data_IF_534752083633
#
_entry.id   IF_534752083633
#
_cell.length_a   1.000
_cell.length_b   1.000
_cell.length_c   1.000
_cell.angle_alpha   90.00
_cell.angle_beta   90.00
_cell.angle_gamma   90.00
#
_symmetry.space_group_name_H-M   'P 1'
#
loop_
_entity.id
_entity.type
_entity.pdbx_description
1 polymer ?
#
# COMPACT_ATOMS: atom_id res chain seq x y z
N UNK A 1 80.06 19.40 78.29
CA UNK A 1 79.12 19.52 77.66
C UNK A 1 78.84 19.26 76.20
N UNK A 2 77.98 18.76 75.33
CA UNK A 2 76.11 18.50 76.09
C UNK A 2 75.51 16.93 76.04
N UNK A 3 75.30 16.58 77.03
CA UNK A 3 74.24 15.44 76.72
C UNK A 3 72.85 15.60 77.43
N UNK A 4 72.72 16.41 78.16
CA UNK A 4 71.33 16.82 79.42
C UNK A 4 70.12 17.38 78.55
N UNK A 5 70.49 17.97 77.24
CA UNK A 5 68.70 18.49 76.93
C UNK A 5 68.25 17.26 75.89
N UNK A 6 69.27 16.30 75.15
CA UNK A 6 68.43 14.88 74.66
C UNK A 6 67.63 14.46 74.84
N UNK A 7 67.95 14.11 76.54
CA UNK A 7 67.32 13.15 77.27
C UNK A 7 66.04 13.75 77.87
N UNK A 8 65.73 14.91 77.62
CA UNK A 8 64.58 15.72 78.26
C UNK A 8 64.25 15.66 76.93
N UNK A 9 63.63 15.68 76.18
CA UNK A 9 63.02 15.30 74.70
C UNK A 9 62.86 14.14 74.29
N UNK A 10 62.74 13.06 74.78
CA UNK A 10 62.44 11.52 74.42
C UNK A 10 61.87 11.25 75.73
N UNK A 11 61.55 11.92 77.18
CA UNK A 11 60.42 11.93 78.04
C UNK A 11 59.90 12.38 77.68
N UNK A 12 59.06 13.27 76.66
CA UNK A 12 58.31 14.43 76.53
C UNK A 12 57.21 13.50 75.02
N UNK A 13 57.33 12.46 74.83
CA UNK A 13 56.43 12.48 73.58
C UNK A 13 55.77 11.10 73.20
N UNK A 14 55.96 10.21 74.29
CA UNK A 14 54.82 8.81 74.46
C UNK A 14 53.80 9.30 74.69
N UNK A 15 52.97 10.17 75.51
CA UNK A 15 52.04 10.40 75.98
C UNK A 15 51.39 11.72 75.81
N UNK A 16 51.23 12.54 74.75
CA UNK A 16 50.60 13.27 74.50
C UNK A 16 49.04 13.66 74.56
N UNK A 17 48.67 14.35 75.94
CA UNK A 17 46.83 14.62 75.67
C UNK A 17 47.23 15.86 75.24
N UNK A 18 45.76 15.25 74.12
CA UNK A 18 45.04 16.60 73.28
C UNK A 18 44.69 17.56 74.40
N UNK A 19 45.01 18.76 74.39
CA UNK A 19 44.46 19.87 75.41
C UNK A 19 42.63 19.50 75.26
N UNK A 20 41.79 19.69 76.26
CA UNK A 20 40.69 19.61 76.30
C UNK A 20 40.15 21.30 75.65
N UNK A 21 39.58 20.71 74.29
CA UNK A 21 38.80 21.67 73.71
C UNK A 21 37.44 21.97 73.77
N UNK A 22 37.02 22.71 74.27
CA UNK A 22 35.67 23.00 75.39
C UNK A 22 34.80 23.13 73.94
N UNK A 23 33.73 22.36 73.92
CA UNK A 23 32.45 22.71 72.86
C UNK A 23 32.90 20.73 71.87
N UNK A 24 33.86 20.39 72.36
CA UNK A 24 33.72 18.86 71.12
C UNK A 24 33.57 17.71 72.53
N UNK A 25 32.40 16.97 71.84
CA UNK A 25 32.29 15.72 73.20
C UNK A 25 33.60 15.27 73.44
N UNK A 26 33.30 14.20 74.52
CA UNK A 26 34.39 13.53 75.34
C UNK A 26 35.06 12.68 74.69
N UNK A 27 36.27 12.87 74.19
CA UNK A 27 37.42 11.66 73.23
C UNK A 27 37.18 10.41 73.59
N UNK A 28 37.50 9.25 73.11
CA UNK A 28 37.13 8.54 73.72
C UNK A 28 39.18 7.84 73.92
N UNK A 29 38.75 7.06 75.13
CA UNK A 29 39.91 6.63 75.94
C UNK A 29 40.74 6.04 74.95
N UNK A 30 42.29 6.66 74.98
CA UNK A 30 43.16 6.17 74.12
C UNK A 30 43.42 4.32 73.88
N UNK A 31 43.36 4.08 74.81
CA UNK A 31 42.72 2.30 74.92
C UNK A 31 41.98 1.83 74.47
N UNK A 32 40.28 2.55 74.02
CA UNK A 32 39.30 2.07 73.57
C UNK A 32 39.33 1.68 72.45
N UNK A 33 39.27 0.57 71.88
CA UNK A 33 39.15 -0.26 70.71
C UNK A 33 37.59 0.32 70.56
N UNK A 34 38.28 0.48 68.98
CA UNK A 34 36.77 1.15 67.99
C UNK A 34 36.32 -0.51 66.98
N UNK A 35 35.18 -1.13 67.75
CA UNK A 35 34.47 -2.06 67.17
C UNK A 35 33.53 -1.82 66.27
N UNK A 36 33.53 -0.89 65.88
CA UNK A 36 32.33 -0.40 64.95
C UNK A 36 32.96 -0.70 63.53
N UNK A 37 32.68 -1.81 62.78
CA UNK A 37 33.46 -1.94 61.39
C UNK A 37 31.68 -2.24 60.20
N UNK A 38 32.15 -1.96 59.16
CA UNK A 38 31.17 -1.86 58.14
C UNK A 38 31.43 -3.15 56.82
N UNK A 39 30.90 -4.02 57.01
CA UNK A 39 30.28 -5.32 56.10
C UNK A 39 30.02 -4.58 55.34
N UNK A 40 29.92 -4.71 54.01
CA UNK A 40 29.18 -4.63 52.83
C UNK A 40 29.06 -5.92 52.01
N UNK A 41 27.71 -6.52 51.75
CA UNK A 41 27.72 -7.94 51.17
C UNK A 41 28.14 -7.75 49.56
N UNK A 42 28.64 -8.25 48.82
CA UNK A 42 28.68 -9.02 47.52
C UNK A 42 27.44 -9.23 47.36
N UNK A 43 27.15 -8.33 46.21
CA UNK A 43 25.88 -9.08 45.79
C UNK A 43 26.29 -9.51 44.08
N UNK A 44 26.39 -10.60 43.76
CA UNK A 44 27.09 -11.42 42.58
C UNK A 44 25.75 -12.04 42.03
N UNK A 45 26.11 -11.58 40.57
CA UNK A 45 24.92 -11.84 39.37
C UNK A 45 24.60 -13.33 39.53
N UNK A 46 23.05 -13.75 39.61
CA UNK A 46 22.63 -14.85 39.69
C UNK A 46 22.75 -15.97 38.43
N UNK A 47 23.98 -16.47 38.51
CA UNK A 47 23.62 -17.53 37.33
C UNK A 47 22.83 -18.28 36.38
N UNK A 48 22.66 -18.48 35.51
CA UNK A 48 21.26 -18.83 35.16
C UNK A 48 20.76 -20.42 35.72
N UNK A 49 22.04 -21.35 36.36
CA UNK A 49 22.16 -22.76 36.10
C UNK A 49 20.88 -23.04 37.72
N UNK A 50 21.21 -22.28 38.66
CA UNK A 50 20.56 -22.34 39.60
C UNK A 50 19.39 -21.35 39.52
N UNK A 51 18.70 -20.84 38.62
CA UNK A 51 17.20 -20.25 38.71
C UNK A 51 16.45 -21.98 38.25
N UNK A 52 15.49 -22.55 39.27
CA UNK A 52 14.56 -23.36 39.33
C UNK A 52 13.62 -22.78 38.09
N UNK A 53 13.53 -24.01 37.04
CA UNK A 53 12.58 -23.67 36.20
C UNK A 53 11.60 -24.93 36.30
N UNK A 54 11.43 -25.64 37.28
CA UNK A 54 10.24 -26.23 37.33
C UNK A 54 8.98 -26.10 37.34
N UNK A 55 8.41 -26.58 36.65
CA UNK A 55 6.49 -26.35 35.96
C UNK A 55 7.09 -24.99 34.75
N UNK A 56 7.84 -24.36 34.51
CA UNK A 56 7.96 -23.50 33.37
C UNK A 56 8.40 -24.42 32.00
N UNK A 57 7.31 -23.92 30.94
CA UNK A 57 7.69 -24.18 29.64
C UNK A 57 8.57 -23.79 28.75
N UNK A 58 10.06 -24.95 28.47
CA UNK A 58 11.13 -24.61 28.32
C UNK A 58 10.98 -25.51 26.81
N UNK A 59 11.99 -24.92 25.71
CA UNK A 59 12.32 -25.61 24.81
C UNK A 59 13.30 -26.90 25.16
N UNK A 60 13.61 -27.21 24.17
CA UNK A 60 14.96 -28.39 24.02
C UNK A 60 16.35 -28.02 24.83
N UNK A 61 16.76 -26.58 24.82
CA UNK A 61 18.02 -26.01 25.18
C UNK A 61 17.15 -25.42 26.75
N UNK A 62 16.59 -25.89 27.27
CA UNK A 62 15.98 -25.31 28.42
C UNK A 62 15.37 -24.13 28.91
N UNK A 63 15.58 -23.16 27.71
CA UNK A 63 15.07 -21.75 28.13
C UNK A 63 13.38 -21.61 27.51
N UNK A 64 12.96 -20.50 28.05
CA UNK A 64 11.88 -20.19 28.11
C UNK A 64 11.52 -18.87 27.44
N UNK A 65 10.09 -18.38 26.62
CA UNK A 65 10.10 -17.41 26.18
C UNK A 65 10.57 -16.40 26.24
N UNK A 66 10.27 -15.86 27.55
CA UNK A 66 11.52 -14.84 28.03
C UNK A 66 12.92 -14.62 27.74
N UNK A 67 13.27 -16.33 28.03
CA UNK A 67 14.99 -16.05 27.78
C UNK A 67 15.37 -16.43 26.45
N UNK A 68 14.43 -16.28 25.27
CA UNK A 68 14.43 -16.88 24.32
C UNK A 68 14.24 -14.92 23.08
N UNK A 69 13.07 -14.24 24.28
CA UNK A 69 12.44 -12.84 23.76
C UNK A 69 14.13 -12.02 24.11
N UNK A 70 14.95 -12.52 25.14
CA UNK A 70 15.76 -11.50 25.36
C UNK A 70 17.01 -11.95 24.48
N UNK A 71 17.37 -13.14 23.89
CA UNK A 71 18.36 -13.79 23.05
C UNK A 71 18.17 -12.62 21.14
N UNK A 72 16.81 -12.75 21.35
CA UNK A 72 16.76 -11.85 19.99
C UNK A 72 17.25 -11.12 20.15
N UNK A 73 17.67 -9.91 21.09
CA UNK A 73 18.66 -8.75 21.15
C UNK A 73 19.60 -8.88 21.67
N UNK A 74 20.49 -9.80 21.19
CA UNK A 74 22.03 -10.55 21.32
C UNK A 74 22.84 -10.11 20.07
N UNK A 75 24.16 -9.12 20.74
CA UNK A 75 24.82 -9.14 19.28
C UNK A 75 25.26 -10.12 18.32
N UNK A 76 25.75 -11.66 18.77
CA UNK A 76 25.79 -12.85 17.92
C UNK A 76 24.76 -13.22 17.14
N UNK A 77 24.38 -13.14 15.90
CA UNK A 77 23.55 -13.49 14.76
C UNK A 77 23.29 -14.85 15.23
N UNK A 78 24.01 -16.14 14.96
CA UNK A 78 23.81 -17.11 15.46
C UNK A 78 23.20 -16.77 16.95
N UNK A 79 23.01 -16.56 17.99
CA UNK A 79 21.90 -16.37 19.03
C UNK A 79 20.82 -16.29 18.66
N UNK A 80 20.76 -15.09 17.87
CA UNK A 80 19.30 -14.36 17.54
C UNK A 80 18.80 -15.45 16.40
N UNK A 81 19.10 -16.19 15.65
CA UNK A 81 18.77 -17.42 14.62
C UNK A 81 18.05 -18.14 15.28
N UNK A 82 19.36 -18.88 16.49
CA UNK A 82 18.93 -20.12 17.29
C UNK A 82 17.32 -19.35 18.11
N UNK A 83 17.55 -18.52 18.45
CA UNK A 83 16.28 -17.78 19.61
C UNK A 83 15.10 -17.62 18.61
N UNK A 84 15.43 -17.55 17.61
CA UNK A 84 14.03 -17.23 16.91
C UNK A 84 13.50 -18.59 16.38
N UNK A 85 14.50 -19.68 15.87
CA UNK A 85 13.86 -21.21 16.13
C UNK A 85 13.40 -22.01 17.21
N UNK A 86 14.06 -21.28 18.33
CA UNK A 86 13.34 -21.65 19.85
C UNK A 86 12.35 -21.35 20.19
N UNK A 87 11.80 -20.24 19.71
CA UNK A 87 10.65 -19.44 19.63
C UNK A 87 9.50 -20.11 19.06
N UNK A 88 9.55 -20.75 17.77
CA UNK A 88 8.93 -21.45 16.90
C UNK A 88 8.38 -23.01 17.49
N UNK A 89 9.89 -23.50 18.11
CA UNK A 89 9.64 -24.17 19.10
C UNK A 89 8.69 -24.62 20.13
N UNK A 90 8.80 -23.75 21.10
CA UNK A 90 8.14 -23.75 22.07
C UNK A 90 6.46 -23.49 22.14
N UNK A 91 6.16 -22.63 20.83
CA UNK A 91 4.92 -22.39 20.29
C UNK A 91 4.72 -23.58 19.75
N UNK A 92 4.89 -24.24 19.10
CA UNK A 92 4.74 -25.48 18.61
C UNK A 92 4.50 -26.39 19.58
N UNK A 93 5.34 -26.41 20.26
CA UNK A 93 4.84 -27.69 21.58
C UNK A 93 3.64 -26.88 22.51
N UNK A 94 3.51 -25.65 23.17
CA UNK A 94 2.99 -24.88 23.76
C UNK A 94 1.87 -23.61 22.79
N UNK A 95 0.81 -24.66 21.86
CA UNK A 95 0.19 -23.18 20.82
C UNK A 95 -0.37 -22.00 21.68
N UNK A 96 -1.19 -23.01 22.93
CA UNK A 96 -1.51 -21.68 23.33
C UNK A 96 -0.80 -20.10 24.37
N UNK A 97 0.75 -20.66 24.09
CA UNK A 97 1.12 -19.41 24.12
C UNK A 97 1.61 -18.56 22.99
N UNK A 98 1.29 -18.41 21.67
CA UNK A 98 0.95 -18.08 21.09
C UNK A 98 -0.06 -16.54 21.09
N UNK A 99 -0.95 -16.56 21.51
CA UNK A 99 -1.96 -15.77 22.67
C UNK A 99 -2.24 -15.19 23.40
N UNK A 100 -1.21 -16.13 24.27
CA UNK A 100 -1.33 -15.90 26.01
C UNK A 100 0.40 -14.06 26.01
N UNK A 101 1.43 -14.85 24.91
CA UNK A 101 2.74 -14.38 24.83
C UNK A 101 2.72 -13.27 23.82
N UNK A 102 1.98 -13.30 22.51
CA UNK A 102 1.60 -12.14 21.85
C UNK A 102 2.29 -10.58 22.46
N UNK A 103 1.68 -10.11 23.49
CA UNK A 103 1.92 -8.94 23.59
C UNK A 103 3.51 -8.52 23.98
N UNK A 104 4.26 -9.67 24.32
CA UNK A 104 5.48 -9.62 24.41
C UNK A 104 6.25 -10.05 23.49
N UNK A 105 5.87 -10.79 22.74
CA UNK A 105 6.69 -12.03 21.59
C UNK A 105 6.61 -10.51 20.28
N UNK A 106 5.28 -10.38 19.63
CA UNK A 106 5.10 -9.79 18.39
C UNK A 106 6.21 -8.33 18.77
N UNK A 107 6.38 -7.44 19.31
CA UNK A 107 7.28 -6.18 19.31
C UNK A 107 8.85 -6.70 19.20
N UNK A 108 9.68 -7.61 20.17
CA UNK A 108 10.58 -8.41 19.82
C UNK A 108 11.40 -9.12 18.29
N UNK A 109 10.17 -9.40 18.14
CA UNK A 109 10.06 -10.05 16.65
C UNK A 109 10.29 -9.10 15.53
N UNK A 110 9.33 -7.91 15.71
CA UNK A 110 9.38 -6.99 14.65
C UNK A 110 9.82 -6.08 14.63
N UNK A 111 11.33 -5.98 15.42
CA UNK A 111 12.84 -5.70 15.19
C UNK A 111 13.39 -6.07 14.85
N UNK A 112 13.23 -7.62 14.69
CA UNK A 112 14.36 -8.68 13.85
C UNK A 112 13.81 -8.68 12.23
N UNK A 113 12.88 -7.85 11.86
CA UNK A 113 12.89 -7.65 10.83
C UNK A 113 14.06 -6.74 9.46
N UNK A 114 14.49 -5.83 10.02
CA UNK A 114 15.51 -5.04 9.69
C UNK A 114 16.84 -5.36 10.35
N UNK A 115 17.24 -7.07 10.74
CA UNK A 115 18.16 -7.73 11.10
C UNK A 115 19.28 -7.42 9.67
N UNK A 116 20.74 -7.72 10.46
CA UNK A 116 21.76 -7.60 9.00
C UNK A 116 21.65 -8.82 8.86
N UNK A 117 21.61 -9.76 9.33
CA UNK A 117 21.66 -11.40 9.08
C UNK A 117 20.48 -11.76 8.10
N UNK A 118 21.24 -12.46 6.83
CA UNK A 118 20.29 -13.22 6.21
C UNK A 118 19.45 -14.47 7.13
N UNK A 119 19.98 -14.85 7.75
CA UNK A 119 19.79 -16.12 8.07
C UNK A 119 18.73 -16.06 9.41
N UNK A 120 19.17 -15.06 10.18
CA UNK A 120 17.84 -14.31 10.96
C UNK A 120 16.82 -13.69 10.19
N UNK A 121 16.87 -13.19 9.46
CA UNK A 121 15.70 -12.45 8.35
C UNK A 121 14.69 -13.40 7.87
N UNK A 122 15.17 -14.74 7.05
CA UNK A 122 15.29 -15.70 6.83
C UNK A 122 13.94 -17.04 8.15
N UNK A 123 14.44 -16.94 8.74
CA UNK A 123 13.67 -17.77 10.12
C UNK A 123 12.60 -17.39 11.01
N UNK A 124 12.64 -15.91 10.53
CA UNK A 124 11.92 -14.57 11.11
C UNK A 124 10.57 -14.77 10.15
N UNK A 125 10.84 -14.47 8.94
CA UNK A 125 10.05 -14.53 8.26
C UNK A 125 8.61 -16.16 8.31
N UNK A 126 9.67 -16.71 8.29
CA UNK A 126 9.07 -18.22 8.23
C UNK A 126 8.45 -18.14 9.82
N UNK A 127 8.74 -17.75 10.75
CA UNK A 127 8.03 -17.81 12.13
C UNK A 127 6.51 -17.10 11.64
N UNK A 128 6.71 -15.73 11.44
CA UNK A 128 6.06 -14.67 11.26
C UNK A 128 4.82 -15.56 10.11
N UNK A 129 4.90 -15.69 8.95
CA UNK A 129 4.28 -16.69 8.63
C UNK A 129 3.42 -17.75 8.58
N UNK A 130 3.87 -18.42 9.56
CA UNK A 130 3.13 -19.58 10.20
C UNK A 130 2.70 -19.29 11.29
N UNK A 131 3.30 -18.03 12.43
CA UNK A 131 2.39 -17.42 14.32
C UNK A 131 1.37 -16.52 13.00
N UNK A 132 1.66 -15.39 12.53
CA UNK A 132 0.42 -14.36 12.73
C UNK A 132 -0.94 -14.96 11.83
N UNK A 133 -1.22 -16.04 11.22
CA UNK A 133 -2.29 -16.28 10.66
C UNK A 133 -2.94 -17.33 12.02
N UNK A 134 -2.49 -17.63 12.66
CA UNK A 134 -2.96 -17.95 14.10
C UNK A 134 -3.69 -16.86 15.18
N UNK A 135 -2.93 -15.87 14.96
CA UNK A 135 -3.43 -14.77 16.20
C UNK A 135 -5.08 -14.17 15.64
N UNK A 136 -6.10 -14.48 16.27
CA UNK A 136 -7.51 -13.78 16.12
C UNK A 136 -6.90 -11.73 15.83
N UNK A 137 -8.01 -10.92 14.60
CA UNK A 137 -7.65 -9.93 14.29
C UNK A 137 -7.37 -8.86 15.25
N UNK A 138 -8.55 -9.33 16.26
CA UNK A 138 -8.30 -8.56 17.53
C UNK A 138 -7.28 -8.39 18.50
N UNK A 139 -6.70 -9.54 18.54
CA UNK A 139 -5.60 -9.26 19.32
C UNK A 139 -4.21 -9.01 18.42
N UNK A 140 -4.28 -9.04 16.98
CA UNK A 140 -3.12 -8.56 16.37
C UNK A 140 -3.20 -7.12 16.44
N UNK A 141 -4.13 -6.70 16.23
CA UNK A 141 -4.84 -5.39 15.92
C UNK A 141 -3.97 -4.19 16.54
N UNK A 142 -3.34 -4.18 17.46
CA UNK A 142 -2.78 -3.56 18.65
C UNK A 142 -1.29 -3.29 17.82
N UNK A 143 -0.68 -4.09 17.41
CA UNK A 143 0.49 -4.45 17.04
C UNK A 143 0.76 -4.33 15.40
N UNK A 144 -0.42 -3.62 14.70
CA UNK A 144 -0.52 -3.72 13.45
C UNK A 144 0.63 -2.91 12.98
N UNK A 145 0.95 -1.60 14.07
CA UNK A 145 1.56 -0.32 13.88
C UNK A 145 3.08 -0.59 13.90
N UNK A 146 3.29 -1.64 14.76
CA UNK A 146 4.40 -1.60 15.50
C UNK A 146 4.99 -2.36 13.94
N UNK A 147 4.23 -3.64 13.68
CA UNK A 147 5.00 -3.95 12.17
C UNK A 147 5.29 -3.64 11.28
N UNK A 148 4.41 -2.61 10.85
CA UNK A 148 4.25 -1.92 9.81
C UNK A 148 5.30 -0.55 9.72
N UNK A 149 5.77 -0.24 10.68
CA UNK A 149 6.59 0.27 11.57
C UNK A 149 8.37 -0.02 11.22
N UNK A 150 8.51 -0.88 11.44
CA UNK A 150 9.76 -2.22 11.39
C UNK A 150 9.77 -2.59 10.24
N UNK A 151 8.95 -2.93 9.70
CA UNK A 151 8.83 -3.10 7.76
C UNK A 151 9.11 -1.84 7.18
N UNK A 152 8.38 -1.10 7.16
CA UNK A 152 8.59 0.61 6.73
C UNK A 152 10.03 0.67 6.72
N UNK A 153 10.39 1.30 7.86
CA UNK A 153 12.08 1.07 7.98
C UNK A 153 13.11 -0.03 7.63
N UNK A 154 12.63 -0.77 6.96
CA UNK A 154 13.66 -2.08 6.95
C UNK A 154 13.75 -1.79 5.25
N UNK A 155 12.38 -1.82 4.71
CA UNK A 155 12.39 -1.03 3.06
C UNK A 155 13.18 0.07 2.90
N UNK A 156 13.48 1.00 3.55
CA UNK A 156 14.25 2.09 3.41
C UNK A 156 15.65 1.89 3.95
N UNK A 157 15.86 0.71 4.33
CA UNK A 157 17.29 0.19 4.51
C UNK A 157 18.52 0.68 4.13
N UNK A 158 19.62 1.17 4.42
CA UNK A 158 20.89 0.91 3.16
C UNK A 158 21.68 -0.16 2.80
N UNK A 159 21.06 -1.57 3.47
CA UNK A 159 21.33 -2.51 2.97
C UNK A 159 20.19 -2.54 1.49
N UNK A 160 20.56 -3.15 0.20
CA UNK A 160 19.44 -4.29 -0.31
C UNK A 160 19.24 -5.37 -0.01
N UNK A 161 19.92 -5.94 0.82
CA UNK A 161 19.59 -7.33 1.21
C UNK A 161 18.12 -7.38 2.14
N UNK A 162 18.37 -5.99 3.15
CA UNK A 162 17.72 -5.97 3.95
C UNK A 162 16.38 -5.79 3.61
N UNK A 163 16.37 -4.58 2.44
CA UNK A 163 15.19 -4.26 2.05
C UNK A 163 14.35 -5.80 1.23
N UNK A 164 14.95 -6.39 0.83
CA UNK A 164 14.50 -7.71 -0.34
C UNK A 164 13.85 -8.70 1.34
N UNK A 165 13.93 -8.68 2.01
CA UNK A 165 13.86 -9.11 3.03
C UNK A 165 12.61 -8.70 3.62
N UNK A 166 12.11 -7.47 4.02
CA UNK A 166 11.13 -6.29 4.20
C UNK A 166 10.02 -6.94 3.87
N UNK A 167 10.68 -6.74 2.23
CA UNK A 167 9.13 -7.04 1.15
C UNK A 167 8.45 -8.00 1.45
N UNK A 168 9.38 -9.40 1.99
CA UNK A 168 8.90 -10.75 2.02
C UNK A 168 7.66 -10.37 3.32
N UNK A 169 7.95 -9.77 4.50
CA UNK A 169 7.22 -9.41 5.59
C UNK A 169 6.01 -8.05 4.86
N UNK A 170 6.00 -7.60 4.13
CA UNK A 170 5.08 -6.86 3.72
C UNK A 170 4.43 -7.32 2.75
N UNK A 171 5.00 -8.18 1.52
CA UNK A 171 3.66 -9.67 1.13
C UNK A 171 2.74 -9.78 1.80
N UNK A 172 3.70 -10.40 3.09
CA UNK A 172 2.38 -11.06 4.09
C UNK A 172 1.62 -10.19 5.00
N UNK A 173 1.71 -9.10 5.22
CA UNK A 173 1.23 -7.75 5.56
C UNK A 173 -0.52 -7.35 4.14
N UNK A 174 0.01 -7.43 3.11
CA UNK A 174 -0.62 -7.22 2.07
C UNK A 174 -1.63 -8.60 1.51
N UNK A 175 -1.18 -10.04 1.89
CA UNK A 175 -2.21 -10.79 2.24
C UNK A 175 -3.48 -10.70 3.04
N UNK A 176 -2.71 -10.52 4.26
CA UNK A 176 -3.75 -10.21 5.38
C UNK A 176 -5.18 -8.94 4.82
N UNK A 177 -4.27 -8.09 4.69
CA UNK A 177 -5.05 -6.79 3.81
C UNK A 177 -6.04 -7.10 2.41
N UNK A 178 -5.53 -7.80 1.60
CA UNK A 178 -6.14 -8.66 0.69
C UNK A 178 -7.59 -9.71 1.28
N UNK A 179 -7.24 -10.32 2.00
CA UNK A 179 -8.20 -11.00 2.76
C UNK A 179 -9.51 -10.02 3.24
N UNK A 180 -9.45 -8.96 3.83
CA UNK A 180 -10.01 -8.04 4.31
C UNK A 180 -10.60 -7.49 3.62
N UNK A 181 -9.90 -7.09 2.15
CA UNK A 181 -10.56 -6.85 0.60
C UNK A 181 -11.39 -7.79 0.46
N UNK A 182 -11.71 -8.50 0.12
CA UNK A 182 -12.07 -9.67 -0.40
C UNK A 182 -13.60 -10.04 0.92
N UNK A 183 -13.42 -10.13 1.72
CA UNK A 183 -14.25 -9.82 2.79
C UNK A 183 -15.65 -9.02 2.46
N UNK A 184 -15.06 -7.64 2.35
CA UNK A 184 -15.87 -6.55 2.31
C UNK A 184 -16.67 -6.42 0.77
N UNK A 185 -15.25 -6.57 0.01
CA UNK A 185 -16.46 -6.49 -1.17
C UNK A 185 -17.41 -7.43 -1.35
N UNK A 186 -17.88 -8.73 -0.89
CA UNK A 186 -18.61 -9.50 -0.47
C UNK A 186 -19.67 -8.79 0.89
N UNK A 187 -19.48 -8.17 1.22
CA UNK A 187 -20.08 -7.87 2.25
C UNK A 187 -21.21 -6.28 1.90
N UNK A 188 -22.77 -7.17 2.20
CA UNK A 188 -23.62 -5.64 1.88
C UNK A 188 -23.96 -4.95 3.23
N UNK A 189 -24.08 -5.96 4.31
CA UNK A 189 -24.05 -4.85 5.28
C UNK A 189 -23.15 -5.35 6.28
N UNK A 190 -21.94 -4.92 7.04
CA UNK A 190 -20.58 -4.94 8.00
C UNK A 190 -21.89 -4.81 9.20
N UNK A 191 -21.43 -5.65 9.96
CA UNK A 191 -21.85 -5.31 11.29
C UNK A 191 -20.80 -4.29 12.20
N UNK A 192 -21.96 -3.21 13.52
CA UNK A 192 -20.60 -2.25 13.65
C UNK A 192 -19.51 -2.53 14.03
N UNK A 193 -19.44 -4.16 14.79
CA UNK A 193 -18.18 -4.84 15.23
C UNK A 193 -17.15 -4.62 13.94
N UNK A 194 -17.44 -5.05 12.95
CA UNK A 194 -16.99 -5.72 11.75
C UNK A 194 -16.21 -3.96 11.69
N UNK A 195 -16.99 -2.87 11.36
CA UNK A 195 -17.11 -1.59 10.91
C UNK A 195 -15.92 -0.68 11.65
N UNK A 196 -16.13 -1.10 13.29
CA UNK A 196 -15.12 -1.05 14.09
C UNK A 196 -14.01 -1.07 13.99
N UNK A 197 -13.97 -2.53 14.05
CA UNK A 197 -12.77 -3.44 13.41
C UNK A 197 -11.95 -3.10 12.27
N UNK A 198 -12.20 -2.82 11.21
CA UNK A 198 -12.07 -2.38 10.19
C UNK A 198 -11.36 -0.78 10.44
N UNK A 199 -12.14 0.25 10.97
CA UNK A 199 -11.65 1.04 11.47
C UNK A 199 -10.53 1.64 11.95
N UNK A 200 -9.88 0.98 13.42
CA UNK A 200 -9.48 1.02 14.29
C UNK A 200 -8.35 -0.28 13.61
N UNK A 201 -8.31 -0.68 12.69
CA UNK A 201 -6.98 -1.28 11.51
C UNK A 201 -6.69 0.12 10.44
N UNK A 202 -7.59 0.63 9.86
CA UNK A 202 -7.05 1.38 9.17
C UNK A 202 -6.61 2.58 9.78
N UNK A 203 -6.98 2.93 10.76
CA UNK A 203 -6.26 3.90 11.75
C UNK A 203 -4.83 3.58 12.36
N UNK A 204 -4.71 2.45 12.27
CA UNK A 204 -3.32 1.82 12.98
C UNK A 204 -2.44 2.14 11.42
N UNK A 205 -2.96 1.70 10.26
CA UNK A 205 -1.84 1.93 8.81
C UNK A 205 -1.95 3.10 8.30
N UNK A 206 -3.32 3.87 8.54
CA UNK A 206 -2.97 5.36 7.96
C UNK A 206 -1.77 6.25 8.18
N UNK A 207 -0.84 6.06 9.07
CA UNK A 207 -0.03 6.86 9.92
C UNK A 207 1.27 6.45 9.06
N UNK A 208 1.02 5.61 7.92
CA UNK A 208 2.00 4.90 6.90
C UNK A 208 1.50 5.11 5.52
N UNK A 209 0.36 5.86 5.04
CA UNK A 209 -0.36 6.11 3.93
C UNK A 209 0.13 7.44 3.11
N UNK A 210 0.35 7.64 2.26
CA UNK A 210 1.14 6.82 1.16
C UNK A 210 2.20 5.73 1.65
N UNK A 211 2.27 4.36 1.28
CA UNK A 211 3.46 3.84 1.84
C UNK A 211 4.39 3.96 0.94
N UNK A 212 4.02 4.33 -0.38
CA UNK A 212 5.02 4.70 -1.54
C UNK A 212 5.99 6.11 -1.46
N UNK A 213 5.20 6.66 -0.37
CA UNK A 213 5.64 8.68 -0.45
C UNK A 213 6.90 8.13 0.71
N UNK A 214 6.79 6.94 1.62
CA UNK A 214 7.73 6.90 2.54
C UNK A 214 8.98 5.40 2.21
N UNK A 215 8.91 4.83 0.90
CA UNK A 215 9.84 4.11 0.61
C UNK A 215 10.58 4.63 -0.45
N UNK A 216 11.65 4.93 -0.16
CA UNK A 216 12.58 5.25 -1.21
C UNK A 216 12.74 4.70 -2.78
N UNK A 217 12.78 5.30 -4.03
CA UNK A 217 12.43 4.45 -4.89
C UNK A 217 13.84 3.66 -5.21
N UNK A 218 15.42 4.20 -4.82
CA UNK A 218 16.72 3.91 -5.22
C UNK A 218 16.80 2.44 -4.59
N UNK A 219 16.76 1.14 -5.31
CA UNK A 219 17.74 0.09 -4.92
C UNK A 219 16.76 -1.18 -4.65
N UNK A 220 15.26 -0.51 -4.62
CA UNK A 220 14.11 -1.79 -4.48
C UNK A 220 14.33 -2.33 -5.80
N UNK A 221 14.02 -3.46 -5.90
CA UNK A 221 13.28 -4.28 -6.99
C UNK A 221 11.63 -4.08 -7.88
N UNK A 222 12.15 -4.33 -8.78
CA UNK A 222 10.37 -4.12 -9.53
C UNK A 222 9.15 -4.77 -8.63
N UNK A 223 9.16 -6.00 -7.85
CA UNK A 223 8.37 -6.88 -6.84
C UNK A 223 8.31 -6.16 -5.97
N UNK A 224 9.44 -5.59 -5.44
CA UNK A 224 9.15 -4.46 -4.20
C UNK A 224 8.52 -3.41 -4.27
N UNK A 225 8.54 -2.74 -5.40
CA UNK A 225 8.02 -1.36 -5.61
C UNK A 225 6.20 -1.94 -6.21
N UNK A 226 6.11 -2.77 -7.16
CA UNK A 226 4.87 -2.92 -7.09
C UNK A 226 4.00 -3.47 -5.73
N UNK A 227 4.77 -4.44 -4.91
CA UNK A 227 4.08 -4.73 -3.76
C UNK A 227 3.74 -3.71 -2.74
N UNK A 228 4.60 -2.26 -2.81
CA UNK A 228 4.29 -1.14 -1.89
C UNK A 228 3.10 -0.59 -2.57
N UNK A 229 3.07 -0.22 -4.06
CA UNK A 229 1.74 0.14 -4.83
C UNK A 229 0.21 -0.54 -4.44
N UNK A 230 0.58 -1.73 -4.52
CA UNK A 230 -0.68 -2.41 -4.11
C UNK A 230 -1.28 -2.33 -2.79
N UNK A 231 -0.45 -2.39 -2.01
CA UNK A 231 -0.44 -1.76 -0.55
C UNK A 231 -1.23 -0.24 -0.21
N UNK A 232 -0.67 0.62 -1.33
CA UNK A 232 -1.53 1.61 -1.35
C UNK A 232 -3.13 1.66 -1.69
N UNK A 233 -2.93 0.93 -2.97
CA UNK A 233 -4.30 0.92 -3.43
C UNK A 233 -5.57 0.22 -2.72
N UNK A 234 -4.77 -0.95 -1.69
CA UNK A 234 -5.62 -2.20 -1.26
C UNK A 234 -5.90 -1.14 0.00
N UNK A 235 -5.15 0.13 0.84
CA UNK A 235 -5.77 0.75 1.67
C UNK A 235 -6.79 1.76 1.08
N UNK A 236 -6.44 2.49 -0.06
CA UNK A 236 -7.47 3.06 -0.48
C UNK A 236 -8.90 2.80 -0.58
N UNK A 237 -8.72 1.03 -0.87
CA UNK A 237 -10.41 1.13 -1.33
C UNK A 237 -10.82 0.36 -0.11
N UNK A 238 -9.51 -0.10 0.74
CA UNK A 238 -10.62 -0.24 2.08
C UNK A 238 -11.37 0.96 2.64
N UNK A 239 -10.80 1.97 2.61
CA UNK A 239 -10.75 3.22 3.43
C UNK A 239 -12.62 3.92 2.10
N UNK A 240 -12.54 3.53 1.53
CA UNK A 240 -13.64 3.79 0.19
C UNK A 240 -14.77 2.47 1.03
N UNK A 241 -14.45 1.26 0.64
CA UNK A 241 -15.72 0.58 1.52
C UNK A 241 -15.92 0.95 2.48
N UNK A 242 -15.09 1.13 3.52
CA UNK A 242 -15.65 1.68 4.99
C UNK A 242 -16.85 2.60 4.92
N UNK A 243 -16.14 3.69 4.47
CA UNK A 243 -16.65 4.96 4.05
C UNK A 243 -18.09 4.71 3.69
N UNK A 244 -18.60 3.78 2.27
CA UNK A 244 -19.60 3.42 1.74
C UNK A 244 -21.04 2.37 3.19
N UNK A 245 -20.39 1.95 3.96
CA UNK A 245 -20.68 1.39 4.91
C UNK A 245 -20.91 1.94 5.93
N UNK A 246 -20.56 3.70 6.28
CA UNK A 246 -20.91 4.21 7.38
C UNK A 246 -22.58 4.47 7.42
N UNK A 247 -23.10 4.03 7.51
CA UNK A 247 -24.85 4.64 7.93
C UNK A 247 -24.92 5.37 8.92
N UNK A 248 -25.41 6.82 8.03
CA UNK A 248 -25.97 8.53 8.77
C UNK A 248 -26.58 7.75 9.82
N UNK A 249 -26.49 6.78 10.61
CA UNK A 249 -27.09 6.58 11.95
C UNK A 249 -26.13 5.74 13.14
N UNK A 250 -25.49 5.50 12.90
CA UNK A 250 -24.32 4.75 14.16
C UNK A 250 -23.03 5.20 13.48
N UNK A 251 -23.08 6.14 14.90
CA UNK A 251 -21.31 6.69 15.73
C UNK A 251 -20.46 5.42 15.61
N UNK A 252 -19.40 5.64 14.77
CA UNK A 252 -18.52 4.22 15.01
C UNK A 252 -18.26 5.00 16.84
N UNK A 253 -17.55 3.81 17.37
CA UNK A 253 -16.76 4.34 18.15
C UNK A 253 -15.11 3.95 18.29
N UNK A 254 -14.73 4.58 17.21
CA UNK A 254 -13.09 4.95 16.95
C UNK A 254 -12.77 6.53 17.32
N UNK A 255 -11.64 6.54 17.36
CA UNK A 255 -11.10 7.65 16.60
C UNK A 255 -10.34 7.86 15.60
N UNK A 256 -10.65 7.00 14.53
CA UNK A 256 -10.84 6.67 12.98
C UNK A 256 -11.32 8.02 12.55
N UNK A 257 -10.70 9.69 12.15
CA UNK A 257 -11.82 9.74 10.79
C UNK A 257 -11.87 9.75 9.82
N UNK A 258 -12.76 8.95 9.19
CA UNK A 258 -12.95 8.51 7.55
C UNK A 258 -13.18 9.70 6.93
N UNK A 259 -13.48 11.02 7.39
CA UNK A 259 -13.74 12.08 6.42
C UNK A 259 -12.15 12.64 5.75
N UNK A 260 -11.51 12.84 7.12
CA UNK A 260 -10.49 13.02 6.92
C UNK A 260 -9.07 11.99 6.14
N UNK A 261 -9.36 10.94 6.29
CA UNK A 261 -8.86 9.56 5.23
C UNK A 261 -9.51 9.69 4.18
N UNK A 262 -10.22 9.76 3.73
CA UNK A 262 -10.92 9.80 2.57
C UNK A 262 -10.68 10.88 1.77
N UNK A 263 -10.28 12.47 2.15
CA UNK A 263 -9.98 13.56 1.39
C UNK A 263 -7.82 12.88 1.76
N UNK A 264 -7.41 12.48 2.39
CA UNK A 264 -6.18 11.70 2.15
C UNK A 264 -5.78 11.15 1.19
N UNK A 265 -6.83 10.30 0.26
CA UNK A 265 -7.59 8.57 -0.61
C UNK A 265 -7.08 9.94 -1.69
N UNK A 266 -8.36 10.61 -1.55
CA UNK A 266 -8.51 11.67 -2.84
C UNK A 266 -7.63 12.38 -3.54
N UNK A 267 -6.72 13.12 -2.37
CA UNK A 267 -5.13 14.20 -2.86
C UNK A 267 -4.28 12.57 -3.30
N UNK A 268 -4.28 11.49 -2.98
CA UNK A 268 -3.29 10.30 -3.42
C UNK A 268 -3.80 10.08 -4.80
N UNK A 269 -5.00 9.50 -4.33
CA UNK A 269 -5.52 9.21 -6.16
C UNK A 269 -5.41 10.48 -7.17
N UNK A 270 -5.66 11.68 -7.03
CA UNK A 270 -5.56 12.99 -7.98
C UNK A 270 -4.00 12.98 -8.48
N UNK A 271 -2.97 12.71 -7.07
CA UNK A 271 -1.74 12.86 -7.68
C UNK A 271 -1.59 11.87 -8.68
N UNK A 272 -1.80 10.37 -8.55
CA UNK A 272 -1.54 10.05 -8.91
C UNK A 272 -2.49 9.88 -10.33
N UNK A 273 -3.15 10.28 -10.65
CA UNK A 273 -3.68 10.74 -12.15
C UNK A 273 -2.94 11.91 -12.60
N UNK A 274 -1.95 12.62 -12.03
CA UNK A 274 -1.60 13.82 -12.46
C UNK A 274 -0.15 13.30 -13.67
N UNK A 275 0.00 13.56 -14.66
CA UNK A 275 1.72 13.64 -15.50
C UNK A 275 2.33 14.54 -15.47
N UNK A 276 3.37 14.31 -15.32
CA UNK A 276 4.63 13.21 -15.14
C UNK A 276 4.93 13.78 -13.35
N UNK A 277 4.63 12.77 -12.91
CA UNK A 277 5.08 12.48 -11.42
C UNK A 277 7.20 12.75 -11.25
N UNK A 278 7.23 14.06 -11.04
CA UNK A 278 8.84 14.28 -11.22
C UNK A 278 9.52 14.05 -9.98
N UNK A 279 10.41 13.22 -9.58
CA UNK A 279 11.45 13.20 -8.67
C UNK A 279 10.91 13.18 -7.07
N UNK A 280 9.90 13.49 -6.85
CA UNK A 280 9.54 13.74 -5.23
C UNK A 280 9.17 12.29 -4.49
N UNK A 281 9.93 11.39 -4.64
CA UNK A 281 9.97 10.10 -3.36
C UNK A 281 9.22 9.19 -3.92
N UNK A 282 7.61 9.29 -4.28
CA UNK A 282 7.05 8.13 -4.72
C UNK A 282 7.57 6.90 -5.43
N UNK A 283 7.39 5.82 -5.35
CA UNK A 283 7.86 4.79 -6.36
C UNK A 283 6.51 4.83 -7.63
N UNK A 284 7.79 5.56 -8.19
CA UNK A 284 7.14 5.66 -9.02
C UNK A 284 6.60 4.32 -9.71
N UNK A 285 5.27 3.95 -10.26
CA UNK A 285 4.64 3.29 -10.97
C UNK A 285 5.46 2.54 -12.69
N UNK A 286 5.90 3.12 -12.89
CA UNK A 286 6.97 2.92 -14.08
C UNK A 286 7.23 1.32 -14.04
N UNK A 287 6.45 0.75 -14.97
CA UNK A 287 7.36 -0.46 -15.34
C UNK A 287 8.46 -0.14 -15.43
N UNK A 288 9.55 -1.26 -15.23
CA UNK A 288 11.22 -1.29 -15.18
C UNK A 288 11.96 -1.31 -16.55
N UNK A 289 11.42 -0.51 -17.36
CA UNK A 289 12.38 0.06 -18.90
C UNK A 289 11.81 1.44 -19.40
N UNK A 290 10.64 2.17 -18.44
CA UNK A 290 10.18 3.50 -19.47
C UNK A 290 11.13 4.25 -18.97
N UNK A 291 11.44 4.99 -19.71
CA UNK A 291 12.32 6.41 -19.54
C UNK A 291 11.57 7.51 -19.19
N UNK A 292 11.71 7.73 -17.88
CA UNK A 292 11.05 9.44 -17.65
C UNK A 292 9.40 9.75 -17.84
N UNK A 293 8.54 9.06 -18.69
CA UNK A 293 7.05 9.08 -18.39
C UNK A 293 6.39 8.30 -17.71
N UNK A 294 6.21 8.13 -16.26
CA UNK A 294 5.49 7.31 -15.60
C UNK A 294 3.69 6.97 -15.85
N UNK A 295 4.37 5.80 -16.21
CA UNK A 295 2.60 5.24 -17.16
C UNK A 295 2.34 4.74 -16.07
N UNK A 296 0.97 4.56 -15.11
CA UNK A 296 0.53 3.40 -14.53
C UNK A 296 0.08 2.44 -15.59
N UNK A 297 0.29 1.16 -14.81
CA UNK A 297 0.38 -0.04 -15.66
C UNK A 297 -1.61 -0.09 -15.82
N UNK A 298 -1.93 -0.96 -16.97
CA UNK A 298 -3.25 -1.35 -16.61
C UNK A 298 -4.07 -2.26 -15.74
N UNK A 299 -3.26 -2.76 -15.13
CA UNK A 299 -3.65 -3.77 -14.02
C UNK A 299 -3.89 -2.78 -13.03
N UNK A 300 -2.69 -2.17 -11.93
CA UNK A 300 -2.77 -1.10 -11.36
C UNK A 300 -4.04 -0.08 -11.55
N UNK A 301 -4.13 0.31 -12.81
CA UNK A 301 -5.55 1.52 -13.23
C UNK A 301 -6.88 0.44 -12.92
N UNK A 302 -6.90 -0.95 -12.89
CA UNK A 302 -8.08 -1.52 -12.82
C UNK A 302 -8.53 -1.47 -11.40
N UNK A 303 -7.33 -2.00 -10.55
CA UNK A 303 -7.37 -1.71 -9.47
C UNK A 303 -7.66 -0.70 -8.66
N UNK A 304 -7.66 0.59 -9.10
CA UNK A 304 -8.39 1.63 -8.75
C UNK A 304 -9.48 2.06 -8.68
N UNK A 305 -10.06 1.30 -10.07
CA UNK A 305 -11.59 1.84 -10.40
C UNK A 305 -12.48 1.75 -9.37
N UNK A 306 -12.21 1.00 -8.17
CA UNK A 306 -13.79 0.92 -7.64
C UNK A 306 -13.78 1.94 -6.32
N UNK A 307 -12.35 2.12 -5.77
CA UNK A 307 -12.15 3.69 -5.31
C UNK A 307 -12.84 5.13 -6.02
N UNK A 308 -12.11 4.86 -7.30
CA UNK A 308 -12.87 6.18 -8.08
C UNK A 308 -14.01 6.12 -8.33
N UNK A 309 -14.81 5.01 -8.61
CA UNK A 309 -16.17 4.52 -8.52
C UNK A 309 -16.59 5.19 -6.96
N UNK A 310 -16.18 5.12 -6.12
CA UNK A 310 -16.53 5.90 -4.72
C UNK A 310 -16.17 6.87 -4.75
N UNK A 311 -15.16 7.93 -4.95
CA UNK A 311 -14.42 9.24 -5.05
C UNK A 311 -15.59 10.37 -6.03
N UNK A 312 -15.34 9.56 -7.13
CA UNK A 312 -16.25 10.08 -8.03
C UNK A 312 -18.19 10.33 -7.09
N UNK A 313 -17.82 9.82 -6.64
CA UNK A 313 -19.97 10.09 -6.30
C UNK A 313 -19.83 10.61 -5.04
N UNK A 314 -18.43 10.98 -4.77
CA UNK A 314 -18.75 11.97 -2.86
C UNK A 314 -18.03 13.56 -3.50
N UNK A 315 -16.60 13.19 -4.61
CA UNK A 315 -15.93 14.54 -4.46
C UNK A 315 -15.95 14.98 -6.05
N UNK A 316 -16.94 15.17 -6.65
CA UNK A 316 -16.88 15.29 -7.90
C UNK A 316 -16.42 15.64 -9.23
N UNK A 317 -16.03 17.13 -8.81
CA UNK A 317 -15.89 18.43 -10.23
C UNK A 317 -13.81 18.17 -10.30
N UNK A 318 -13.28 18.01 -9.57
CA UNK A 318 -11.91 18.32 -9.59
C UNK A 318 -11.16 16.94 -9.86
N UNK A 319 -11.96 15.91 -9.74
CA UNK A 319 -11.46 14.37 -9.94
C UNK A 319 -11.90 14.16 -11.41
N UNK A 320 -13.21 14.63 -11.96
CA UNK A 320 -13.86 14.03 -13.08
C UNK A 320 -12.78 14.97 -14.30
N UNK A 321 -12.40 15.96 -13.99
CA UNK A 321 -11.28 16.90 -14.70
C UNK A 321 -9.82 16.15 -14.87
N UNK A 322 -9.37 15.47 -13.93
CA UNK A 322 -8.15 14.76 -13.65
C UNK A 322 -8.25 14.00 -14.68
N UNK A 323 -9.39 12.82 -14.48
CA UNK A 323 -9.90 12.10 -14.97
C UNK A 323 -9.44 11.60 -16.62
N UNK A 324 -10.71 12.74 -16.97
CA UNK A 324 -10.41 13.00 -18.37
C UNK A 324 -9.35 13.67 -18.96
N UNK A 325 -8.69 14.85 -17.99
CA UNK A 325 -7.43 15.22 -18.56
C UNK A 325 -6.07 13.59 -18.76
N UNK A 326 -6.26 13.13 -17.91
CA UNK A 326 -5.57 11.85 -18.15
C UNK A 326 -6.21 11.22 -19.45
N UNK A 327 -7.16 10.87 -19.34
CA UNK A 327 -7.84 10.15 -21.19
C UNK A 327 -7.22 10.81 -22.44
N UNK A 328 -7.33 12.46 -21.81
CA UNK A 328 -7.02 12.80 -23.55
C UNK A 328 -5.02 12.85 -23.84
N UNK A 329 -4.29 12.84 -22.61
CA UNK A 329 -2.94 13.17 -22.65
C UNK A 329 -2.36 11.23 -23.00
N UNK A 330 -2.97 10.61 -22.36
CA UNK A 330 -2.81 8.93 -23.02
C UNK A 330 -2.78 8.51 -24.68
N UNK A 331 -1.18 8.17 -25.04
CA UNK A 331 -1.54 7.79 -26.34
C UNK A 331 -2.39 6.17 -26.66
N UNK A 332 -3.03 6.61 -28.21
CA UNK A 332 -3.80 5.41 -28.12
C UNK A 332 -3.98 4.21 -28.26
N UNK A 333 -2.18 3.97 -28.35
CA UNK A 333 -1.22 3.08 -28.43
C UNK A 333 -1.41 2.17 -26.96
N UNK A 334 -1.81 3.22 -25.75
CA UNK A 334 -1.20 2.95 -24.41
C UNK A 334 -2.70 2.03 -23.83
N UNK A 335 -2.29 1.09 -22.97
CA UNK A 335 -3.15 0.07 -22.20
C UNK A 335 -4.31 0.34 -21.54
N UNK A 336 -3.96 1.33 -20.92
CA UNK A 336 -4.47 2.74 -19.86
C UNK A 336 -5.22 3.07 -20.49
N UNK A 337 -5.29 3.85 -21.71
CA UNK A 337 -6.19 4.27 -22.85
C UNK A 337 -7.64 3.72 -22.63
N UNK A 338 -7.78 2.44 -22.88
CA UNK A 338 -8.82 1.65 -23.16
C UNK A 338 -9.38 1.22 -21.89
N UNK A 339 -8.57 1.12 -20.41
CA UNK A 339 -9.23 0.94 -19.55
C UNK A 339 -10.30 2.27 -18.95
N UNK A 340 -9.62 3.38 -19.12
CA UNK A 340 -9.99 4.21 -19.00
C UNK A 340 -11.33 4.54 -19.91
N UNK A 341 -11.16 4.78 -21.24
CA UNK A 341 -12.94 4.43 -22.20
C UNK A 341 -13.35 3.69 -21.80
N UNK A 342 -13.20 2.62 -21.57
CA UNK A 342 -14.21 1.66 -20.67
C UNK A 342 -14.69 1.71 -19.51
N UNK A 343 -14.29 2.65 -18.69
CA UNK A 343 -14.75 3.13 -17.66
C UNK A 343 -15.43 4.51 -17.30
N UNK A 344 -15.11 5.19 -18.36
CA UNK A 344 -16.22 6.25 -18.89
C UNK A 344 -17.09 5.97 -19.20
N UNK A 345 -17.07 5.11 -20.61
CA UNK A 345 -18.36 4.73 -21.73
C UNK A 345 -18.98 4.17 -20.41
N UNK A 346 -18.46 3.20 -19.87
CA UNK A 346 -19.58 2.11 -18.64
C UNK A 346 -20.35 3.31 -17.90
N UNK A 347 -19.95 4.29 -17.41
CA UNK A 347 -20.18 5.55 -16.04
C UNK A 347 -21.53 6.12 -17.15
N UNK A 348 -21.29 6.19 -18.46
CA UNK A 348 -22.13 7.17 -19.19
C UNK A 348 -23.06 6.36 -19.44
N UNK A 349 -23.30 5.31 -19.97
CA UNK A 349 -24.38 3.96 -20.00
C UNK A 349 -25.14 3.63 -18.94
N UNK A 350 -24.63 3.73 -17.65
CA UNK A 350 -25.55 3.19 -16.44
C UNK A 350 -26.04 4.69 -16.13
N UNK A 351 -26.01 6.04 -16.43
CA UNK A 351 -26.39 6.81 -16.06
C UNK A 351 -28.09 7.40 -17.44
N UNK A 352 -27.84 6.41 -18.00
CA UNK A 352 -29.20 5.71 -19.41
C UNK A 352 -30.13 4.57 -19.05
N UNK A 353 -29.49 3.94 -17.88
CA UNK A 353 -30.14 2.72 -17.98
C UNK A 353 -31.20 2.67 -16.13
N UNK A 354 -31.27 3.90 -15.90
CA UNK A 354 -31.93 3.63 -14.12
C UNK A 354 -31.60 3.56 -13.30
N UNK A 355 -29.70 3.19 -13.56
CA UNK A 355 -29.16 3.05 -12.33
C UNK A 355 -28.52 4.13 -11.84
N UNK A 356 -28.25 4.11 -10.61
CA UNK A 356 -27.35 5.02 -9.78
C UNK A 356 -25.99 5.40 -10.55
N UNK A 357 -25.94 6.56 -10.70
CA UNK A 357 -24.50 6.98 -11.26
C UNK A 357 -24.22 8.04 -10.45
N UNK A 358 -22.68 8.50 -10.13
CA UNK A 358 -22.54 9.24 -9.49
C UNK A 358 -22.29 10.68 -10.32
N UNK A 359 -22.41 10.44 -11.60
CA UNK A 359 -22.94 11.96 -12.06
C UNK A 359 -23.98 12.43 -12.19
N UNK A 360 -23.92 13.57 -12.35
CA UNK A 360 -25.05 14.45 -12.77
C UNK A 360 -25.45 14.15 -14.46
N UNK A 361 -26.25 14.89 -14.58
CA UNK A 361 -26.83 15.09 -16.56
C UNK A 361 -25.78 15.47 -17.20
N UNK A 362 -24.91 16.85 -16.78
CA UNK A 362 -24.29 17.41 -17.22
C UNK A 362 -22.38 16.82 -17.34
N UNK A 363 -22.61 16.36 -16.60
CA UNK A 363 -20.86 15.66 -16.40
C UNK A 363 -21.26 14.67 -17.41
N UNK A 364 -22.27 13.81 -17.09
CA UNK A 364 -22.42 12.68 -18.27
C UNK A 364 -22.55 13.32 -19.68
N UNK A 365 -22.97 14.14 -20.01
CA UNK A 365 -22.77 14.76 -21.61
C UNK A 365 -21.71 15.44 -21.71
N UNK A 366 -20.87 15.73 -20.88
CA UNK A 366 -19.48 15.99 -20.98
C UNK A 366 -18.54 15.17 -20.57
N UNK A 367 -18.42 13.65 -20.32
CA UNK A 367 -17.91 12.49 -20.30
C UNK A 367 -17.79 11.90 -22.02
N UNK A 368 -19.53 12.04 -22.74
CA UNK A 368 -19.88 11.88 -23.91
C UNK A 368 -18.94 12.40 -24.90
N UNK A 369 -19.04 13.98 -24.39
CA UNK A 369 -17.96 14.51 -25.88
C UNK A 369 -16.44 14.43 -25.69
N UNK A 370 -16.13 14.37 -24.52
CA UNK A 370 -14.78 14.01 -24.37
C UNK A 370 -14.29 12.95 -25.08
N UNK A 371 -15.18 11.50 -24.77
CA UNK A 371 -14.99 10.45 -25.23
C UNK A 371 -14.75 10.33 -26.94
N UNK A 372 -16.28 11.32 -27.51
CA UNK A 372 -16.12 11.17 -29.05
C UNK A 372 -15.60 12.38 -29.47
N UNK A 373 -15.17 13.10 -28.93
CA UNK A 373 -13.73 13.67 -29.38
C UNK A 373 -12.58 13.45 -29.94
N UNK A 374 -12.02 12.04 -28.90
CA UNK A 374 -10.84 11.40 -29.33
C UNK A 374 -11.22 10.11 -29.87
N UNK A 375 -12.45 9.82 -30.13
CA UNK A 375 -13.14 8.80 -30.40
C UNK A 375 -12.45 8.31 -32.05
N UNK A 376 -12.32 9.38 -32.81
CA UNK A 376 -12.05 8.94 -34.09
C UNK A 376 -10.61 8.63 -34.45
N UNK A 377 -9.36 9.32 -33.82
CA UNK A 377 -8.06 9.34 -34.01
C UNK A 377 -8.10 8.04 -33.26
N UNK A 378 -8.61 7.68 -32.02
CA UNK A 378 -8.17 6.49 -31.52
C UNK A 378 -8.78 4.98 -31.52
N UNK A 379 -10.20 5.24 -32.20
CA UNK A 379 -10.57 4.01 -33.22
C UNK A 379 -9.21 3.59 -34.63
N UNK A 380 -9.16 4.80 -35.24
CA UNK A 380 -8.22 5.08 -36.14
C UNK A 380 -6.90 4.06 -35.41
N UNK A 381 -6.15 4.52 -34.55
CA UNK A 381 -4.51 4.23 -34.51
C UNK A 381 -4.86 2.72 -33.97
N UNK A 382 -6.02 2.48 -33.33
CA UNK A 382 -6.39 1.44 -32.96
C UNK A 382 -7.08 -0.11 -34.13
N UNK A 383 -7.40 0.53 -34.91
CA UNK A 383 -7.35 -0.40 -36.26
C UNK A 383 -6.30 -0.89 -36.53
N UNK A 384 -5.59 -0.04 -37.15
CA UNK A 384 -4.27 -0.32 -37.89
C UNK A 384 -2.98 -1.47 -36.84
N UNK A 385 -3.12 -1.60 -35.73
CA UNK A 385 -2.49 -2.59 -34.70
C UNK A 385 -2.96 -3.59 -34.23
N UNK A 386 -2.48 -4.89 -34.52
CA UNK A 386 -3.38 -6.02 -34.08
C UNK A 386 -3.43 -6.13 -32.04
N UNK A 387 -2.65 -5.31 -31.66
CA UNK A 387 -2.95 -5.32 -30.32
C UNK A 387 -3.80 -4.26 -29.57
N UNK A 388 -4.54 -2.99 -30.80
CA UNK A 388 -5.46 -2.15 -30.79
C UNK A 388 -6.66 -2.76 -30.98
N UNK A 389 -7.21 -3.69 -31.94
CA UNK A 389 -8.03 -4.36 -32.16
C UNK A 389 -9.27 -4.37 -31.14
N UNK A 390 -8.67 -5.39 -30.62
CA UNK A 390 -9.76 -5.02 -28.98
C UNK A 390 -9.95 -3.77 -28.79
N UNK A 391 -9.31 -2.87 -28.17
CA UNK A 391 -10.23 -1.11 -27.75
C UNK A 391 -10.65 -0.66 -29.34
N UNK A 392 -10.60 -1.02 -30.37
CA UNK A 392 -11.48 -0.99 -31.46
C UNK A 392 -12.77 -1.59 -31.22
N UNK A 393 -12.78 -2.35 -31.20
CA UNK A 393 -14.10 -3.69 -30.72
C UNK A 393 -14.78 -2.77 -29.73
N UNK A 394 -14.18 -2.72 -28.51
CA UNK A 394 -15.20 -1.81 -27.35
C UNK A 394 -15.51 -0.69 -27.89
N UNK A 395 -14.98 0.18 -28.36
CA UNK A 395 -15.32 1.53 -29.06
C UNK A 395 -16.25 0.99 -30.00
N UNK A 396 -16.39 0.34 -31.14
CA UNK A 396 -17.37 -0.05 -32.11
C UNK A 396 -18.41 -0.20 -31.43
N UNK A 397 -18.68 -1.23 -30.54
CA UNK A 397 -19.88 -1.78 -29.71
C UNK A 397 -20.37 -0.48 -28.58
N UNK A 398 -19.32 0.20 -27.96
CA UNK A 398 -20.34 1.55 -27.22
C UNK A 398 -20.94 2.22 -28.28
N UNK A 399 -20.32 2.80 -29.48
CA UNK A 399 -21.25 3.34 -30.50
C UNK A 399 -22.14 2.88 -30.93
N UNK A 400 -22.49 1.73 -31.33
CA UNK A 400 -23.81 0.39 -31.29
C UNK A 400 -24.84 0.92 -30.35
N UNK A 401 -24.35 1.00 -28.88
CA UNK A 401 -25.43 0.87 -28.01
C UNK A 401 -25.69 2.41 -28.32
N UNK A 402 -24.76 3.72 -28.04
CA UNK A 402 -25.26 4.73 -28.25
C UNK A 402 -26.47 5.10 -29.72
N UNK A 403 -26.08 4.40 -30.82
CA UNK A 403 -26.66 4.57 -31.57
C UNK A 403 -28.63 3.67 -31.46
N UNK A 404 -28.54 2.61 -30.78
CA UNK A 404 -29.87 2.04 -29.82
C UNK A 404 -30.55 2.99 -28.77
N UNK A 405 -29.69 4.22 -28.27
CA UNK A 405 -30.33 4.67 -27.61
C UNK A 405 -32.10 5.11 -27.87
N UNK A 406 -32.58 5.60 -27.19
CA UNK A 406 -33.76 6.35 -27.07
C UNK A 406 -34.23 7.78 -28.25
N UNK A 407 -32.63 8.53 -27.62
CA UNK A 407 -32.66 9.37 -27.96
C UNK A 407 -30.71 9.40 -28.33
N UNK A 408 -30.62 9.17 -29.23
CA UNK A 408 -28.81 9.22 -29.82
C UNK A 408 -28.49 10.62 -29.81
N UNK A 409 -27.30 10.53 -29.49
CA UNK A 409 -26.38 12.06 -29.58
C UNK A 409 -26.64 12.36 -31.52
N UNK A 410 -27.26 13.77 -31.22
CA UNK A 410 -27.04 14.30 -32.74
C UNK A 410 -25.23 15.14 -33.07
N UNK A 411 -24.89 14.97 -32.24
CA UNK A 411 -23.48 15.66 -33.03
C UNK A 411 -22.17 14.24 -33.18
N UNK A 412 -23.32 13.44 -34.05
CA UNK A 412 -22.79 12.20 -35.03
C UNK A 412 -22.10 12.36 -35.94
N UNK A 413 -21.31 13.56 -36.27
CA UNK A 413 -21.03 14.06 -37.37
C UNK A 413 -19.73 13.60 -38.67
N UNK A 414 -19.87 13.96 -40.18
CA UNK A 414 -18.46 13.34 -40.90
C UNK A 414 -17.68 13.29 -40.11
N UNK A 415 -17.63 14.49 -39.58
CA UNK A 415 -16.24 14.98 -38.95
C UNK A 415 -15.32 13.77 -37.54
N UNK A 416 -16.29 13.01 -37.28
CA UNK A 416 -16.08 12.32 -35.86
C UNK A 416 -16.16 10.78 -37.09
N UNK A 417 -16.75 10.72 -37.58
CA UNK A 417 -16.99 9.18 -37.81
C UNK A 417 -16.88 8.73 -39.55
N UNK A 418 -17.06 9.45 -40.42
CA UNK A 418 -16.56 9.57 -41.88
C UNK A 418 -15.26 9.14 -42.23
N UNK A 419 -13.97 9.20 -41.58
CA UNK A 419 -12.74 8.56 -42.37
C UNK A 419 -12.32 7.30 -41.39
N UNK A 420 -13.57 7.12 -40.66
CA UNK A 420 -13.22 5.42 -39.90
C UNK A 420 -13.98 4.58 -41.33
N UNK A 421 -14.95 5.25 -42.09
CA UNK A 421 -15.64 3.97 -43.61
C UNK A 421 -14.72 4.66 -44.33
N UNK A 422 -14.62 5.93 -45.02
CA UNK A 422 -14.22 6.27 -46.44
C UNK A 422 -13.28 7.42 -46.22
N UNK A 423 -12.14 7.53 -47.21
CA UNK A 423 -11.20 9.01 -46.66
C UNK A 423 -10.99 8.93 -48.05
N UNK A 424 -10.69 10.61 -48.17
CA UNK A 424 -9.61 11.25 -49.66
C UNK A 424 -8.36 11.51 -48.65
N UNK A 425 -7.59 10.32 -49.34
CA UNK A 425 -5.99 11.35 -49.04
C UNK A 425 -5.74 12.37 -49.76
N UNK A 426 -4.84 13.21 -48.42
CA UNK A 426 -5.46 14.71 -48.50
C UNK A 426 -4.14 15.14 -49.43
N UNK A 427 -2.93 14.31 -49.78
CA UNK A 427 -1.99 14.82 -50.46
C UNK A 427 -1.90 14.23 -52.48
N UNK A 428 -2.57 12.96 -52.00
CA UNK A 428 -2.65 11.92 -53.48
C UNK A 428 -4.07 11.92 -53.84
N UNK A 429 -5.27 12.39 -53.61
CA UNK A 429 -6.69 12.40 -54.17
C UNK A 429 -7.04 11.65 -54.58
N UNK A 430 -6.48 10.36 -53.69
CA UNK A 430 -7.23 8.88 -53.76
C UNK A 430 -7.93 8.92 -52.62
N UNK A 431 -9.48 8.31 -52.72
CA UNK A 431 -10.20 7.88 -52.16
C UNK A 431 -10.21 6.06 -51.61
N UNK A 432 -9.86 6.24 -50.28
CA UNK A 432 -9.30 4.81 -49.79
C UNK A 432 -10.61 4.19 -48.45
N UNK A 433 -10.86 3.03 -48.34
CA UNK A 433 -11.70 2.11 -47.83
C UNK A 433 -10.90 3.07 -46.28
N UNK A 434 -11.42 3.34 -45.25
CA UNK A 434 -10.99 3.68 -43.83
C UNK A 434 -10.92 2.25 -43.11
N UNK A 435 -10.20 2.88 -42.04
CA UNK A 435 -9.78 1.58 -41.31
C UNK A 435 -10.44 -0.07 -40.96
N UNK A 436 -12.11 0.73 -40.78
CA UNK A 436 -13.11 -0.49 -40.57
C UNK A 436 -12.48 -2.01 -41.49
N UNK A 437 -12.07 -1.74 -42.62
CA UNK A 437 -11.60 -2.66 -43.91
C UNK A 437 -10.56 -3.34 -43.06
N UNK A 438 -9.51 -3.13 -42.25
CA UNK A 438 -8.59 -3.66 -41.62
C UNK A 438 -8.77 -4.26 -40.16
N UNK A 439 -9.99 -4.24 -39.91
CA UNK A 439 -10.79 -4.82 -38.40
C UNK A 439 -10.55 -6.40 -38.42
N UNK A 440 -10.77 -7.09 -37.87
CA UNK A 440 -11.17 -9.01 -38.01
C UNK A 440 -12.59 -8.58 -38.01
N UNK A 441 -13.15 -10.05 -38.98
CA UNK A 441 -14.48 -10.34 -39.20
C UNK A 441 -15.21 -9.57 -38.59
N UNK A 442 -15.69 -10.18 -37.57
CA UNK A 442 -16.47 -9.63 -36.63
C UNK A 442 -16.68 -8.05 -36.22
N UNK A 443 -15.66 -7.15 -35.85
CA UNK A 443 -15.41 -6.12 -35.84
C UNK A 443 -16.02 -5.60 -37.38
N UNK A 444 -15.32 -6.04 -38.03
CA UNK A 444 -16.23 -5.27 -39.88
C UNK A 444 -17.19 -5.25 -39.93
N UNK A 445 -17.89 -6.63 -39.72
CA UNK A 445 -19.26 -6.96 -39.87
C UNK A 445 -20.31 -5.45 -38.98
N UNK A 446 -19.58 -5.88 -37.11
CA UNK A 446 -20.42 -4.71 -36.32
C UNK A 446 -19.80 -3.06 -36.73
N UNK A 447 -18.79 -2.82 -37.44
CA UNK A 447 -18.72 -1.44 -38.09
C UNK A 447 -19.41 -1.29 -38.99
N UNK A 448 -19.92 -2.10 -40.06
CA UNK A 448 -21.18 -1.97 -41.15
C UNK A 448 -22.38 -2.06 -40.89
N UNK A 449 -22.97 -3.22 -39.59
CA UNK A 449 -24.36 -2.92 -38.94
C UNK A 449 -24.69 -1.36 -38.63
N UNK A 450 -23.18 -0.97 -37.97
CA UNK A 450 -23.71 0.43 -37.50
C UNK A 450 -23.82 1.74 -38.72
N UNK A 451 -23.61 1.14 -39.82
CA UNK A 451 -24.12 2.61 -40.99
C UNK A 451 -25.69 2.66 -41.33
N UNK A 452 -25.83 1.11 -40.75
CA UNK A 452 -27.97 1.25 -40.76
C UNK A 452 -28.04 2.33 -39.94
N UNK A 453 -27.86 2.36 -38.25
CA UNK A 453 -28.35 3.27 -37.95
C UNK A 453 -28.10 4.50 -38.09
N UNK A 454 -26.58 4.75 -38.54
CA UNK A 454 -26.00 6.30 -39.10
C UNK A 454 -26.54 7.15 -40.35
N UNK A 455 -27.56 6.59 -41.31
CA UNK A 455 -27.98 6.68 -42.03
C UNK A 455 -29.11 8.06 -41.95
N UNK A 456 -28.88 9.52 -42.86
CA UNK A 456 -29.76 10.19 -42.62
C UNK A 456 -29.17 11.17 -41.65
N UNK A 457 -28.36 11.51 -41.07
CA UNK A 457 -27.94 12.33 -40.19
C UNK A 457 -27.02 13.20 -40.32
N UNK A 458 -26.31 13.07 -41.47
CA UNK A 458 -25.16 13.88 -42.36
C UNK A 458 -25.28 13.72 -43.87
N UNK A 459 -25.50 14.52 -44.69
CA UNK A 459 -24.75 14.59 -46.02
C UNK A 459 -23.66 13.45 -46.70
N UNK A 460 -22.34 14.13 -45.40
CA UNK A 460 -21.30 13.66 -46.17
C UNK A 460 -20.75 12.42 -45.51
N UNK A 461 -21.64 12.14 -44.27
CA UNK A 461 -21.60 10.92 -43.69
C UNK A 461 -21.73 9.67 -44.26
N UNK A 462 -23.09 10.00 -44.84
CA UNK A 462 -24.26 9.09 -45.69
C UNK A 462 -23.05 8.74 -47.34
N UNK A 463 -22.71 10.06 -47.59
CA UNK A 463 -21.38 9.35 -48.60
C UNK A 463 -20.68 8.51 -48.46
N UNK A 464 -19.92 9.20 -47.57
CA UNK A 464 -18.38 7.77 -46.62
C UNK A 464 -18.97 5.93 -46.53
N UNK A 465 -20.15 6.42 -45.81
CA UNK A 465 -20.81 4.91 -45.69
C UNK A 465 -21.20 4.52 -46.69
N UNK A 466 -22.43 4.71 -47.83
CA UNK A 466 -22.26 4.46 -49.00
C UNK A 466 -21.66 3.85 -49.42
N UNK A 467 -20.06 4.62 -49.58
CA UNK A 467 -18.83 3.69 -50.22
C UNK A 467 -18.35 2.73 -49.41
N UNK A 468 -17.97 2.81 -48.27
CA UNK A 468 -17.87 1.43 -47.94
C UNK A 468 -18.64 0.33 -47.90
N UNK A 469 -20.05 0.41 -48.14
CA UNK A 469 -20.61 -0.82 -48.20
C UNK A 469 -20.85 -1.56 -49.42
N UNK A 470 -20.58 0.06 -50.76
CA UNK A 470 -20.22 -0.63 -51.79
C UNK A 470 -19.07 -1.25 -52.19
N UNK A 471 -17.84 -0.96 -51.50
CA UNK A 471 -16.38 -1.44 -51.35
C UNK A 471 -16.88 -2.79 -50.18
N UNK A 472 -17.69 -3.09 -49.69
CA UNK A 472 -17.61 -4.43 -48.84
C UNK A 472 -18.33 -5.42 -49.46
N UNK A 473 -19.21 -4.88 -50.36
CA UNK A 473 -20.58 -5.80 -51.38
C UNK A 473 -19.55 -6.28 -52.84
N UNK A 474 -19.00 -5.66 -53.04
CA UNK A 474 -17.50 -6.06 -54.35
C UNK A 474 -16.53 -7.20 -53.92
N UNK A 475 -16.41 -7.52 -52.11
CA UNK A 475 -15.18 -8.50 -52.00
C UNK A 475 -15.72 -9.62 -50.95
N UNK A 476 -17.34 -9.45 -50.97
CA UNK A 476 -17.95 -10.27 -50.15
C UNK A 476 -18.48 -11.31 -51.35
#
# INVERSE_FOLDING_TARGET
>A
MPKASKRQKEKKADFQKTKLKLGKGKQAANNATDVSFKAKTIALPQQSINVDKSGKLVNSRNLTITDLALQLRHYSAGVRRDAVSGIKEILTLHPSLILTDAASLIPELARCIGDEDAAVRKQLHVLLSWMLPQIPAQLLGPYHGTLLLFTTSALSHIYPEVRIGAVKILDLVFEIVSLMLALWRGSSSPSSKARTSLADTLGHISVYFPFSHHTGSSGLSAKAKSAVVQMDLAYAELAALLALNEAASQKIKSKFNVEVQIASVSSFIAELLSTPVTESGTVSLASTGASAGSVLDPDTFRALLPTLWFLLGTEHESLLDSLLATYHSQASTHKVKAVLFEFLARAFLLSKVRAASPFTASESERILESLLTAFPRTLWEAANSSSGQAFAGVQLEFLHFLLLLPSPPAKLAYEKLGPLYWIRHPTKNVSVPGPWNKLPPSLRKLALDNITLLQGRDAKLDKALSQALEFAQARS
#
